data_IF_894074056238
#
_entry.id   IF_894074056238
#
_cell.length_a   1.000
_cell.length_b   1.000
_cell.length_c   1.000
_cell.angle_alpha   90.00
_cell.angle_beta   90.00
_cell.angle_gamma   90.00
#
_symmetry.space_group_name_H-M   'P 1'
#
loop_
_entity.id
_entity.type
_entity.pdbx_description
1 polymer ?
#
# COMPACT_ATOMS: atom_id res chain seq x y z
N UNK A 1 -40.97 -10.88 -32.65
CA UNK A 1 -39.88 -10.33 -32.63
C UNK A 1 -39.38 -10.58 -30.79
N UNK A 2 -38.25 -11.50 -30.19
CA UNK A 2 -38.09 -11.02 -28.79
C UNK A 2 -36.99 -9.69 -29.00
N UNK A 3 -37.18 -8.34 -28.36
CA UNK A 3 -36.46 -7.57 -28.67
C UNK A 3 -34.90 -7.60 -27.93
N UNK A 4 -34.51 -7.24 -28.90
CA UNK A 4 -32.89 -7.54 -28.65
C UNK A 4 -32.11 -6.31 -27.40
N UNK A 5 -31.31 -6.65 -26.68
CA UNK A 5 -31.37 -5.55 -25.68
C UNK A 5 -30.30 -4.85 -26.31
N UNK A 6 -29.82 -3.71 -26.48
CA UNK A 6 -29.15 -2.75 -27.19
C UNK A 6 -27.38 -2.99 -26.52
N UNK A 7 -27.39 -3.50 -25.77
CA UNK A 7 -26.15 -4.35 -25.02
C UNK A 7 -25.77 -5.00 -25.80
N UNK A 8 -26.40 -6.05 -26.37
CA UNK A 8 -25.88 -7.19 -26.78
C UNK A 8 -24.55 -6.87 -28.41
N UNK A 9 -24.86 -5.75 -28.66
CA UNK A 9 -23.73 -5.60 -29.89
C UNK A 9 -22.26 -5.25 -28.83
N UNK A 10 -22.45 -4.72 -27.79
CA UNK A 10 -21.24 -4.63 -26.89
C UNK A 10 -20.69 -6.18 -26.18
N UNK A 11 -21.45 -7.08 -26.33
CA UNK A 11 -21.20 -8.31 -25.01
C UNK A 11 -19.45 -8.46 -25.44
N UNK A 12 -18.98 -8.17 -26.92
CA UNK A 12 -17.51 -8.37 -26.98
C UNK A 12 -16.55 -7.65 -26.41
N UNK A 13 -17.19 -6.11 -26.25
CA UNK A 13 -16.99 -5.49 -25.31
C UNK A 13 -16.44 -5.82 -23.29
N UNK A 14 -17.48 -6.28 -23.05
CA UNK A 14 -17.41 -6.72 -22.00
C UNK A 14 -16.02 -7.73 -21.29
N UNK A 15 -15.57 -7.24 -20.31
CA UNK A 15 -14.31 -7.82 -19.73
C UNK A 15 -12.85 -7.31 -20.65
N UNK A 16 -13.11 -6.81 -21.43
CA UNK A 16 -12.04 -6.01 -21.88
C UNK A 16 -11.61 -4.01 -22.13
N UNK A 17 -13.17 -4.03 -21.12
CA UNK A 17 -13.24 -2.30 -21.04
C UNK A 17 -13.99 -2.50 -19.88
N UNK A 18 -13.62 -1.50 -18.93
CA UNK A 18 -14.73 -1.15 -17.65
C UNK A 18 -16.26 -1.15 -18.23
N UNK A 19 -16.95 -1.69 -17.21
CA UNK A 19 -18.16 -1.35 -17.49
C UNK A 19 -19.26 0.11 -17.25
N UNK A 20 -18.28 0.83 -16.80
CA UNK A 20 -18.91 2.94 -17.15
C UNK A 20 -18.12 2.97 -18.59
N UNK A 21 -17.33 2.24 -19.16
CA UNK A 21 -17.04 2.75 -20.23
C UNK A 21 -17.76 2.28 -21.24
N UNK A 22 -18.12 1.20 -21.27
CA UNK A 22 -19.47 0.50 -22.01
C UNK A 22 -21.03 1.11 -21.60
N UNK A 23 -20.97 2.08 -20.50
CA UNK A 23 -22.41 1.95 -20.13
C UNK A 23 -22.20 3.34 -21.20
N UNK A 24 -21.35 4.20 -21.08
CA UNK A 24 -21.12 5.27 -21.54
C UNK A 24 -21.36 5.07 -23.22
N UNK A 25 -20.88 4.63 -23.94
CA UNK A 25 -21.11 3.55 -25.17
C UNK A 25 -22.06 3.10 -25.65
N UNK A 26 -23.26 2.32 -24.70
CA UNK A 26 -24.43 1.81 -24.68
C UNK A 26 -25.41 3.04 -24.32
N UNK A 27 -25.17 4.23 -23.93
CA UNK A 27 -25.95 5.18 -23.39
C UNK A 27 -26.91 4.62 -22.16
N UNK A 28 -26.46 3.86 -21.32
CA UNK A 28 -26.70 3.32 -20.43
C UNK A 28 -26.45 3.33 -19.07
N UNK A 29 -27.18 2.66 -18.07
CA UNK A 29 -26.36 2.37 -16.77
C UNK A 29 -25.37 1.17 -16.54
N UNK A 30 -24.39 1.67 -15.71
CA UNK A 30 -23.49 0.56 -15.01
C UNK A 30 -23.73 -0.56 -14.79
N UNK A 31 -25.18 -0.24 -14.35
CA UNK A 31 -25.97 -1.70 -13.73
C UNK A 31 -26.54 -2.50 -14.74
N UNK A 32 -27.07 -1.95 -15.87
CA UNK A 32 -27.27 -2.63 -16.47
C UNK A 32 -26.81 -3.31 -17.86
N UNK A 33 -25.13 -3.01 -17.83
CA UNK A 33 -24.01 -3.69 -18.31
C UNK A 33 -23.82 -4.76 -16.95
N UNK A 34 -23.17 -4.50 -16.05
CA UNK A 34 -22.79 -5.23 -14.69
C UNK A 34 -24.15 -6.65 -14.74
N UNK A 35 -25.53 -6.58 -15.10
CA UNK A 35 -26.20 -7.33 -15.32
C UNK A 35 -25.88 -8.50 -16.49
N UNK A 36 -25.87 -7.45 -17.49
CA UNK A 36 -25.87 -8.42 -18.78
C UNK A 36 -24.16 -8.82 -18.90
N UNK A 37 -23.03 -8.59 -18.13
CA UNK A 37 -21.98 -9.13 -18.27
C UNK A 37 -22.04 -10.42 -17.45
N UNK A 38 -22.37 -10.12 -16.22
CA UNK A 38 -22.74 -11.59 -15.38
C UNK A 38 -23.70 -12.46 -16.08
N UNK A 39 -24.57 -12.48 -16.80
CA UNK A 39 -25.49 -13.28 -17.12
C UNK A 39 -24.57 -13.89 -18.78
N UNK A 40 -23.87 -13.38 -18.87
CA UNK A 40 -23.09 -13.80 -20.35
C UNK A 40 -21.32 -14.39 -19.89
N UNK A 41 -21.65 -14.50 -18.63
CA UNK A 41 -20.75 -15.08 -17.32
C UNK A 41 -19.17 -14.65 -17.13
N UNK A 42 -19.17 -13.51 -17.84
CA UNK A 42 -17.98 -12.75 -18.68
C UNK A 42 -17.03 -12.00 -17.07
N UNK A 43 -16.03 -12.32 -16.87
CA UNK A 43 -15.08 -11.34 -15.58
C UNK A 43 -15.24 -10.04 -16.20
N UNK A 44 -15.16 -9.21 -14.60
CA UNK A 44 -15.04 -7.97 -14.86
C UNK A 44 -13.47 -7.90 -15.34
N UNK A 45 -13.96 -7.00 -16.26
CA UNK A 45 -12.33 -6.24 -16.72
C UNK A 45 -11.69 -5.51 -15.64
N UNK A 46 -10.30 -6.42 -15.22
CA UNK A 46 -9.05 -6.24 -14.37
C UNK A 46 -8.68 -5.19 -15.06
N UNK A 47 -8.55 -3.67 -14.80
CA UNK A 47 -7.52 -2.98 -15.81
C UNK A 47 -6.32 -2.82 -15.23
N UNK A 48 -5.20 -3.70 -15.85
CA UNK A 48 -4.43 -4.50 -15.03
C UNK A 48 -3.87 -4.58 -13.96
N UNK A 49 -4.75 -5.18 -13.23
CA UNK A 49 -4.19 -5.08 -11.44
C UNK A 49 -3.08 -5.98 -11.38
N UNK A 50 -2.48 -6.31 -12.49
CA UNK A 50 -1.01 -6.66 -11.95
C UNK A 50 -0.26 -5.96 -11.84
N UNK A 51 0.63 -6.51 -10.35
CA UNK A 51 1.82 -5.47 -9.60
C UNK A 51 2.74 -5.01 -10.81
N UNK A 52 2.60 -3.56 -11.11
CA UNK A 52 3.66 -3.27 -11.86
C UNK A 52 5.27 -4.09 -11.87
N UNK A 53 5.40 -4.26 -12.97
CA UNK A 53 7.24 -5.02 -13.05
C UNK A 53 7.99 -3.97 -12.16
N UNK A 54 8.31 -2.82 -12.17
CA UNK A 54 9.17 -2.13 -11.84
C UNK A 54 9.11 -2.52 -10.07
N UNK A 55 8.13 -2.40 -9.99
CA UNK A 55 7.95 -3.17 -8.34
C UNK A 55 8.59 -4.14 -7.81
N UNK A 56 8.71 -4.94 -8.55
CA UNK A 56 8.74 -6.10 -8.08
C UNK A 56 10.38 -5.98 -8.13
N UNK A 57 11.56 -5.48 -8.76
CA UNK A 57 12.75 -5.35 -8.68
C UNK A 57 12.86 -4.89 -6.96
N UNK A 58 11.69 -3.79 -6.80
CA UNK A 58 12.21 -3.27 -5.24
C UNK A 58 11.18 -4.01 -3.80
N UNK A 59 10.57 -5.50 -4.49
CA UNK A 59 10.11 -5.93 -3.33
C UNK A 59 11.06 -6.48 -2.42
N UNK A 60 11.68 -6.17 -2.37
CA UNK A 60 12.70 -6.32 -0.73
C UNK A 60 12.74 -5.36 -0.14
N UNK A 61 12.50 -4.16 -0.56
CA UNK A 61 13.03 -2.63 0.59
C UNK A 61 10.93 -2.77 1.02
N UNK A 62 9.58 -2.94 0.46
CA UNK A 62 8.60 -3.44 1.22
C UNK A 62 8.84 -3.44 2.98
N UNK A 63 8.62 -2.63 3.46
CA UNK A 63 8.41 -3.20 5.02
C UNK A 63 9.76 -2.53 5.16
N UNK A 64 11.00 -1.97 5.04
CA UNK A 64 11.62 -1.26 5.52
C UNK A 64 12.29 -0.35 5.35
N UNK A 65 11.26 0.59 4.18
CA UNK A 65 11.48 2.05 3.73
C UNK A 65 9.76 2.57 3.74
N UNK A 66 9.79 3.60 3.84
CA UNK A 66 8.40 4.42 3.80
C UNK A 66 7.66 4.15 2.03
N UNK A 67 6.97 3.96 1.93
CA UNK A 67 5.56 3.44 0.74
C UNK A 67 5.89 4.09 -0.25
N UNK A 68 6.02 6.19 0.31
CA UNK A 68 6.09 7.36 -0.25
C UNK A 68 8.05 7.02 -1.07
N UNK A 69 8.74 6.67 -0.85
CA UNK A 69 9.69 6.43 -1.40
C UNK A 69 9.70 5.18 -1.89
N UNK A 70 9.89 4.12 -1.86
CA UNK A 70 9.24 3.31 -2.69
C UNK A 70 8.70 3.44 -3.51
N UNK A 71 7.88 4.16 -4.08
CA UNK A 71 6.84 4.46 -4.59
C UNK A 71 7.19 5.35 -5.97
N UNK A 72 8.23 6.52 -5.36
CA UNK A 72 9.00 7.19 -6.08
C UNK A 72 10.14 6.42 -6.63
N UNK A 73 11.12 5.19 -6.11
CA UNK A 73 12.17 4.79 -6.50
C UNK A 73 11.15 3.43 -7.90
N UNK A 74 10.30 3.28 -7.61
CA UNK A 74 9.92 2.36 -8.33
C UNK A 74 9.05 2.56 -9.97
N UNK A 75 8.73 4.40 -9.68
CA UNK A 75 7.84 5.13 -10.32
C UNK A 75 6.17 4.62 -10.77
N UNK A 76 6.15 3.96 -9.68
CA UNK A 76 4.47 3.59 -9.35
C UNK A 76 3.70 4.16 -8.25
N UNK A 77 2.40 4.02 -8.57
CA UNK A 77 1.71 4.88 -7.40
C UNK A 77 1.85 4.08 -6.22
N UNK A 78 1.95 4.75 -4.88
CA UNK A 78 1.82 4.44 -3.56
C UNK A 78 0.37 3.10 -3.37
N UNK A 79 -0.22 3.52 -4.18
CA UNK A 79 -1.45 2.25 -4.12
C UNK A 79 -1.14 1.21 -4.36
N UNK A 80 -0.49 0.92 -5.58
CA UNK A 80 0.13 -0.40 -5.64
C UNK A 80 1.43 -0.76 -4.81
N UNK A 81 1.55 0.04 -4.21
CA UNK A 81 3.30 -0.05 -3.12
C UNK A 81 1.75 -0.97 -1.68
N UNK A 82 1.03 -0.12 -1.20
CA UNK A 82 0.39 -0.44 -0.35
C UNK A 82 -0.69 -1.87 -0.47
N UNK A 83 -1.05 -2.21 -1.72
CA UNK A 83 -1.94 -3.10 -2.15
C UNK A 83 -0.93 -4.80 -2.34
N UNK A 84 0.25 -4.59 -2.43
CA UNK A 84 1.63 -5.56 -3.12
C UNK A 84 2.12 -5.51 -1.55
N UNK A 85 2.18 -4.66 -0.26
CA UNK A 85 2.59 -4.37 0.86
C UNK A 85 1.47 -5.77 1.72
N UNK A 86 0.15 -5.57 1.09
CA UNK A 86 -1.10 -6.09 2.14
C UNK A 86 -1.01 -7.70 1.25
N UNK A 87 -0.50 -7.87 0.08
CA UNK A 87 -0.61 -9.39 -0.48
C UNK A 87 0.18 -10.03 -0.13
N UNK A 88 1.32 -9.52 0.40
CA UNK A 88 2.74 -9.99 1.06
C UNK A 88 2.36 -10.45 2.56
N UNK A 89 1.53 -9.81 2.93
CA UNK A 89 1.69 -9.61 4.45
C UNK A 89 2.36 -9.53 5.04
N UNK A 90 3.18 -7.93 4.62
CA UNK A 90 4.70 -8.02 5.52
C UNK A 90 4.19 -6.47 6.07
N UNK A 91 5.05 -6.40 7.34
CA UNK A 91 4.76 -5.25 8.01
C UNK A 91 4.53 -3.96 7.68
N UNK A 92 4.19 -2.81 7.79
CA UNK A 92 4.23 -1.43 7.17
C UNK A 92 5.17 -1.04 8.30
N UNK A 93 6.04 -0.11 7.41
CA UNK A 93 7.19 0.46 7.89
C UNK A 93 6.72 1.92 8.67
N UNK A 94 6.84 1.58 9.99
CA UNK A 94 6.70 2.75 10.79
C UNK A 94 7.57 3.30 11.40
N UNK A 95 8.15 4.98 10.60
CA UNK A 95 9.16 4.99 10.98
C UNK A 95 9.16 5.97 12.81
N UNK A 96 9.79 5.53 13.75
CA UNK A 96 9.38 5.78 15.23
C UNK A 96 10.72 6.91 15.28
N UNK A 97 9.56 8.43 15.80
CA UNK A 97 10.87 9.71 16.30
C UNK A 97 11.75 9.24 16.98
N UNK A 98 11.59 8.29 17.32
CA UNK A 98 13.02 7.90 18.09
C UNK A 98 14.11 7.42 17.52
N UNK A 99 14.10 6.84 16.21
CA UNK A 99 15.29 6.56 14.92
C UNK A 99 16.07 7.80 15.01
N UNK A 100 15.22 9.04 15.24
CA UNK A 100 16.73 10.52 14.14
C UNK A 100 17.45 10.98 15.91
N UNK A 101 17.23 10.23 17.07
CA UNK A 101 17.82 10.42 18.62
C UNK A 101 18.68 9.21 18.88
N UNK A 102 18.95 8.23 17.64
CA UNK A 102 20.07 7.05 17.99
C UNK A 102 21.59 7.96 18.22
N UNK A 103 21.49 8.93 17.58
CA UNK A 103 23.32 9.34 18.04
C UNK A 103 23.35 9.71 19.58
N UNK A 104 22.62 9.77 20.35
CA UNK A 104 21.73 10.49 21.97
C UNK A 104 21.95 9.02 22.62
N UNK A 105 21.69 7.72 22.22
CA UNK A 105 21.45 6.68 22.85
C UNK A 105 22.58 6.28 23.44
N UNK A 106 22.80 6.62 24.92
CA UNK A 106 24.15 5.96 25.92
C UNK A 106 24.73 7.17 26.25
N UNK A 107 24.32 8.50 25.74
CA UNK A 107 25.20 9.53 26.14
C UNK A 107 24.24 10.28 26.77
N UNK A 108 22.60 10.41 26.60
CA UNK A 108 21.15 10.95 27.89
C UNK A 108 20.87 9.44 28.18
N UNK A 109 19.94 9.70 29.27
CA UNK A 109 19.11 9.17 29.53
C UNK A 109 17.79 8.56 29.26
N UNK A 110 17.86 7.51 29.08
CA UNK A 110 15.92 6.94 28.53
C UNK A 110 15.20 7.84 29.08
N UNK A 111 14.77 8.86 29.63
CA UNK A 111 13.93 9.59 29.54
C UNK A 111 14.32 10.74 28.78
N UNK A 112 15.23 11.41 28.89
CA UNK A 112 15.44 12.29 28.64
C UNK A 112 15.68 12.28 26.94
N UNK A 113 15.80 10.96 26.63
CA UNK A 113 16.08 10.63 25.29
C UNK A 113 14.26 10.35 24.64
N UNK A 114 13.29 9.77 25.38
CA UNK A 114 11.96 10.16 25.44
C UNK A 114 11.11 10.89 25.27
N UNK A 115 11.50 11.99 26.01
CA UNK A 115 10.60 13.07 26.11
C UNK A 115 11.43 14.29 24.94
N UNK A 116 12.87 14.13 24.74
CA UNK A 116 13.18 14.97 23.74
C UNK A 116 12.23 14.34 22.03
N UNK A 117 12.01 12.87 22.17
CA UNK A 117 11.55 12.23 20.68
C UNK A 117 9.97 11.90 21.04
N UNK A 118 9.84 13.16 21.82
CA UNK A 118 7.86 12.59 22.11
C UNK A 118 7.03 10.83 21.89
N UNK A 119 7.85 10.29 23.10
CA UNK A 119 7.53 9.06 23.25
C UNK A 119 7.89 8.26 24.15
N UNK A 120 7.39 7.03 24.81
CA UNK A 120 7.86 6.70 26.17
C UNK A 120 9.16 5.80 26.80
N UNK A 121 9.08 6.12 27.82
CA UNK A 121 11.11 5.76 28.62
C UNK A 121 10.51 4.47 27.61
N UNK A 122 10.27 3.28 27.88
CA UNK A 122 9.91 2.13 27.33
C UNK A 122 10.13 1.80 26.05
N UNK A 123 9.78 2.90 25.18
CA UNK A 123 10.09 2.72 23.26
C UNK A 123 12.07 3.20 23.27
N UNK A 124 12.42 4.34 23.98
CA UNK A 124 13.79 4.63 24.52
C UNK A 124 14.85 3.38 24.89
N UNK A 125 14.40 2.63 26.13
CA UNK A 125 14.51 1.75 26.25
C UNK A 125 14.91 0.59 25.49
N UNK A 126 13.60 0.14 24.80
CA UNK A 126 14.11 -1.01 23.70
C UNK A 126 14.54 -0.87 22.36
N UNK A 127 14.58 0.76 21.81
CA UNK A 127 15.63 0.92 20.91
C UNK A 127 16.66 0.95 21.16
N UNK A 128 17.41 0.92 22.64
CA UNK A 128 18.81 1.36 23.44
C UNK A 128 19.37 0.09 22.64
N UNK A 129 18.20 -1.16 23.67
CA UNK A 129 18.43 -2.31 23.28
C UNK A 129 18.94 -3.12 21.80
N UNK A 130 18.09 -2.26 20.92
CA UNK A 130 18.25 -3.06 19.82
C UNK A 130 19.34 -2.32 19.40
N UNK A 131 19.89 -1.24 19.73
CA UNK A 131 21.64 -0.93 19.49
C UNK A 131 22.58 -1.23 19.66
N UNK A 132 22.42 -2.20 20.61
CA UNK A 132 22.98 -2.95 21.44
C UNK A 132 23.98 -2.07 21.84
N UNK A 133 23.46 -0.31 22.63
CA UNK A 133 23.98 0.43 23.15
C UNK A 133 23.78 0.67 25.04
N UNK A 134 24.85 0.45 25.36
CA UNK A 134 25.16 0.19 26.90
C UNK A 134 24.29 1.24 27.75
N UNK A 135 23.87 0.79 28.93
CA UNK A 135 22.98 1.72 29.33
C UNK A 135 23.58 3.29 30.08
N UNK A 136 23.54 4.00 29.68
CA UNK A 136 23.91 5.38 30.27
C UNK A 136 23.54 5.17 31.91
N UNK A 137 24.55 4.78 32.46
CA UNK A 137 24.49 4.36 34.32
C UNK A 137 24.89 5.94 34.71
N UNK A 138 23.80 6.97 34.55
CA UNK A 138 23.71 8.33 35.35
C UNK A 138 23.98 8.09 36.82
N UNK A 139 25.33 8.12 37.31
CA UNK A 139 25.98 7.77 38.60
C UNK A 139 25.10 9.08 39.47
N UNK A 140 24.47 9.08 40.23
CA UNK A 140 23.91 9.88 41.29
C UNK A 140 23.27 9.48 42.28
#
# INVERSE_FOLDING_TARGET
MPARSRLEQYDHLMGERTDQAIALLADCSAEAVRRRRLKIGKVRFALAEACPPALLKYQHLLGKRPVAEIAKLAGVSAYFVIKRIKQLEKPTFKRSAITDFDHLQGTMSDQAIADLAGCSKECARKRRLRLNVSANRDTR
#
